data_IF_725877000599
#
_entry.id   IF_725877000599
#
_cell.length_a   1.000
_cell.length_b   1.000
_cell.length_c   1.000
_cell.angle_alpha   90.00
_cell.angle_beta   90.00
_cell.angle_gamma   90.00
#
_symmetry.space_group_name_H-M   'P 1'
#
loop_
_entity.id
_entity.type
_entity.pdbx_description
1 polymer ?
#
# COMPACT_ATOMS: atom_id res chain seq x y z
N UNK A 1 -12.39 -12.34 -18.35
CA UNK A 1 -11.25 -12.62 -17.37
C UNK A 1 -9.59 -12.97 -18.68
N UNK A 2 -10.56 -14.02 -19.25
CA UNK A 2 -9.52 -14.81 -20.36
C UNK A 2 -8.61 -14.02 -20.97
N UNK A 3 -9.53 -13.01 -22.24
CA UNK A 3 -9.37 -12.46 -23.50
C UNK A 3 -8.06 -11.13 -22.89
N UNK A 4 -8.67 -10.84 -21.58
CA UNK A 4 -7.53 -9.74 -21.20
C UNK A 4 -6.10 -10.10 -20.89
N UNK A 5 -6.31 -11.04 -20.09
CA UNK A 5 -5.01 -12.33 -19.48
C UNK A 5 -4.59 -12.37 -20.87
N UNK A 6 -5.06 -13.12 -21.94
CA UNK A 6 -4.40 -13.15 -22.99
C UNK A 6 -3.47 -11.93 -23.99
N UNK A 7 -4.15 -10.71 -24.08
CA UNK A 7 -3.94 -10.17 -24.44
C UNK A 7 -3.17 -8.94 -23.63
N UNK A 8 -2.51 -9.30 -22.19
CA UNK A 8 -1.29 -8.97 -21.55
C UNK A 8 -0.17 -9.87 -21.72
N UNK A 9 -0.39 -11.09 -21.83
CA UNK A 9 0.65 -11.44 -22.18
C UNK A 9 1.00 -12.08 -23.45
N UNK A 10 0.58 -11.27 -24.99
CA UNK A 10 1.36 -11.20 -25.95
C UNK A 10 1.98 -9.94 -25.83
N UNK A 11 2.48 -8.96 -24.90
CA UNK A 11 3.10 -8.12 -24.72
C UNK A 11 3.16 -6.73 -25.50
N UNK A 12 2.17 -6.71 -26.89
CA UNK A 12 2.19 -6.16 -27.73
C UNK A 12 1.22 -5.12 -27.43
N UNK A 13 0.63 -4.92 -26.53
CA UNK A 13 -0.53 -4.35 -25.83
C UNK A 13 -0.41 -3.56 -24.62
N UNK A 14 -0.33 -1.57 -24.71
CA UNK A 14 -0.49 -1.33 -23.17
C UNK A 14 -2.07 -1.57 -23.02
N UNK A 15 -2.27 -2.14 -21.88
CA UNK A 15 -3.87 -2.03 -20.84
C UNK A 15 -3.80 -1.14 -19.81
N UNK A 16 -5.10 0.21 -20.38
CA UNK A 16 -5.27 1.26 -19.00
C UNK A 16 -6.26 0.31 -18.28
N UNK A 17 -6.44 0.51 -16.87
CA UNK A 17 -7.52 -0.43 -15.90
C UNK A 17 -7.41 0.98 -15.14
N UNK A 18 -8.86 1.41 -14.64
CA UNK A 18 -9.11 2.53 -14.21
C UNK A 18 -10.59 1.97 -13.08
N UNK A 19 -10.36 1.77 -12.03
CA UNK A 19 -11.08 0.89 -11.00
C UNK A 19 -10.97 1.21 -10.06
N UNK A 20 -11.84 1.89 -8.74
CA UNK A 20 -11.87 1.67 -7.03
C UNK A 20 -11.68 0.17 -6.39
N UNK A 21 -12.02 -0.63 -7.26
CA UNK A 21 -11.79 -1.86 -6.54
C UNK A 21 -10.36 -2.76 -7.16
N UNK A 22 -9.58 -2.46 -6.54
CA UNK A 22 -8.35 -3.13 -7.22
C UNK A 22 -7.70 -4.64 -7.09
N UNK A 23 -8.58 -5.37 -5.34
CA UNK A 23 -7.72 -6.45 -5.21
C UNK A 23 -8.28 -7.68 -6.10
N UNK A 24 -9.23 -7.36 -7.04
CA UNK A 24 -9.37 -8.66 -8.29
C UNK A 24 -8.20 -8.89 -9.22
N UNK A 25 -8.05 -7.69 -9.38
CA UNK A 25 -6.81 -7.30 -10.59
C UNK A 25 -4.99 -7.73 -10.14
N UNK A 26 -5.19 -7.29 -8.87
CA UNK A 26 -4.08 -7.18 -8.50
C UNK A 26 -2.61 -7.91 -9.11
N UNK A 27 -2.85 -9.23 -9.33
CA UNK A 27 -2.17 -9.98 -9.85
C UNK A 27 -1.57 -9.61 -11.29
N UNK A 28 -2.56 -8.99 -12.09
CA UNK A 28 -2.36 -8.03 -13.41
C UNK A 28 -1.45 -7.00 -13.70
N UNK A 29 -1.66 -6.40 -12.67
CA UNK A 29 -1.20 -5.06 -12.90
C UNK A 29 0.30 -5.08 -12.47
N UNK A 30 0.94 -4.15 -13.03
CA UNK A 30 2.55 -4.42 -13.28
C UNK A 30 2.93 -2.48 -12.39
N UNK A 31 2.20 -1.85 -12.68
CA UNK A 31 2.51 -0.31 -12.68
C UNK A 31 0.87 0.41 -11.76
N UNK A 32 1.10 0.70 -10.86
CA UNK A 32 0.04 1.68 -10.48
C UNK A 32 0.12 2.99 -9.82
N UNK A 33 -0.89 3.89 -10.06
CA UNK A 33 -1.15 5.63 -10.12
C UNK A 33 -2.21 5.51 -9.73
N UNK A 34 -2.10 6.26 -8.24
CA UNK A 34 -3.08 6.84 -7.68
C UNK A 34 -3.56 8.04 -7.91
N UNK A 35 -4.71 8.35 -7.87
CA UNK A 35 -5.30 9.98 -8.76
C UNK A 35 -6.50 10.41 -7.53
N UNK A 36 -6.03 11.55 -6.84
CA UNK A 36 -6.41 12.37 -5.86
C UNK A 36 -6.95 13.85 -6.19
N UNK A 37 -8.24 13.96 -7.13
CA UNK A 37 -8.61 15.51 -7.39
C UNK A 37 -7.57 15.75 -8.48
N UNK A 38 -7.50 15.02 -9.30
CA UNK A 38 -6.33 15.54 -10.47
C UNK A 38 -4.50 15.21 -10.22
N UNK A 39 -4.18 15.03 -8.87
CA UNK A 39 -3.07 14.72 -8.97
C UNK A 39 -2.62 13.63 -8.09
N UNK A 40 -1.40 13.22 -9.20
CA UNK A 40 -0.77 11.98 -8.69
C UNK A 40 -0.56 11.53 -7.38
N UNK A 41 -0.59 11.20 -6.51
CA UNK A 41 -0.36 11.04 -5.17
C UNK A 41 0.36 9.62 -5.04
N UNK A 42 0.61 8.91 -5.78
CA UNK A 42 1.30 7.36 -5.87
C UNK A 42 1.99 7.10 -7.65
N UNK A 43 2.89 6.96 -7.97
CA UNK A 43 3.10 6.06 -9.08
C UNK A 43 4.53 5.40 -9.00
N UNK A 44 4.06 4.22 -8.72
CA UNK A 44 4.89 3.07 -8.47
C UNK A 44 5.13 1.54 -9.72
N UNK A 45 5.89 0.51 -9.43
CA UNK A 45 5.92 -0.62 -9.76
C UNK A 45 5.38 -1.38 -8.71
N UNK A 46 4.34 -2.18 -9.21
CA UNK A 46 4.37 -3.28 -7.92
C UNK A 46 4.98 -4.03 -6.91
N UNK A 47 6.51 -4.51 -8.19
CA UNK A 47 7.43 -5.02 -7.13
C UNK A 47 8.06 -3.87 -5.95
N UNK A 48 7.66 -2.61 -6.42
CA UNK A 48 8.51 -1.89 -5.51
C UNK A 48 7.87 -1.60 -4.46
N UNK A 49 6.65 -1.74 -4.35
CA UNK A 49 6.23 -1.12 -3.38
C UNK A 49 6.21 -2.13 -1.89
N UNK A 50 6.78 -3.01 -2.44
CA UNK A 50 7.08 -4.11 -0.78
C UNK A 50 8.69 -3.51 -0.04
N UNK A 51 9.19 -2.66 -0.90
CA UNK A 51 10.53 -2.39 -0.57
C UNK A 51 9.87 -0.69 0.55
N UNK A 52 9.26 0.34 -0.65
CA UNK A 52 8.64 1.74 -0.10
C UNK A 52 7.97 1.16 0.76
N UNK A 53 7.10 0.39 0.61
CA UNK A 53 5.84 0.46 2.25
C UNK A 53 5.97 -0.64 3.42
N UNK A 54 6.07 -0.41 4.20
CA UNK A 54 5.43 -1.69 5.24
C UNK A 54 4.29 -1.58 5.88
N UNK A 55 4.04 -2.53 6.11
CA UNK A 55 3.06 -2.66 7.60
C UNK A 55 3.61 -3.17 8.80
N UNK A 56 3.44 -2.80 9.92
CA UNK A 56 3.64 -3.46 11.33
C UNK A 56 2.44 -3.58 11.97
N UNK A 57 2.54 -4.82 12.85
CA UNK A 57 1.50 -5.60 13.53
C UNK A 57 1.91 -4.98 15.08
N UNK A 58 1.41 -3.89 15.63
CA UNK A 58 1.95 -3.77 16.91
C UNK A 58 1.13 -3.52 17.58
N UNK A 59 2.08 -4.35 18.65
CA UNK A 59 1.01 -4.51 20.27
C UNK A 59 0.72 -3.64 20.81
N UNK A 60 -0.50 -3.15 21.94
CA UNK A 60 -0.62 -2.43 22.31
C UNK A 60 0.47 -1.37 23.24
N UNK A 61 1.37 -2.00 24.07
CA UNK A 61 2.23 -1.80 24.50
C UNK A 61 3.72 -0.45 23.59
N UNK A 62 3.31 -1.29 22.03
CA UNK A 62 4.29 -0.36 21.64
C UNK A 62 3.70 0.84 20.48
N UNK A 63 2.57 1.12 20.53
CA UNK A 63 1.81 2.01 20.21
C UNK A 63 2.40 3.59 19.87
N UNK A 64 2.71 3.70 21.12
CA UNK A 64 3.15 4.98 21.11
C UNK A 64 4.67 5.24 20.42
N UNK A 65 5.02 4.28 20.53
CA UNK A 65 6.65 4.30 19.69
C UNK A 65 6.47 4.10 18.46
N UNK A 66 5.37 3.15 17.81
CA UNK A 66 4.94 3.07 16.28
C UNK A 66 4.59 4.48 15.86
N UNK A 67 3.62 5.21 17.00
CA UNK A 67 2.95 6.22 16.44
C UNK A 67 4.04 7.87 16.73
N UNK A 68 5.28 7.48 16.84
CA UNK A 68 6.43 8.26 17.10
C UNK A 68 7.40 8.92 15.55
N UNK A 69 7.53 7.45 14.89
CA UNK A 69 8.00 7.30 13.41
C UNK A 69 6.57 7.82 12.47
N UNK A 70 5.81 8.26 13.11
CA UNK A 70 5.05 8.78 11.75
C UNK A 70 4.18 8.15 10.59
N UNK A 71 3.38 6.78 11.21
CA UNK A 71 2.90 6.13 10.32
C UNK A 71 1.83 6.67 9.35
N UNK A 72 1.89 6.90 8.11
CA UNK A 72 1.18 7.39 6.75
C UNK A 72 -0.53 6.47 6.91
N UNK A 73 -0.79 5.68 7.67
CA UNK A 73 -1.95 5.12 7.94
C UNK A 73 -1.78 4.34 9.64
N UNK A 74 -2.98 4.42 10.64
CA UNK A 74 -3.12 2.95 11.51
C UNK A 74 -4.69 2.71 11.44
N UNK A 75 -4.67 1.57 11.62
CA UNK A 75 -5.95 0.63 11.79
C UNK A 75 -5.82 -0.38 13.04
N UNK A 76 -6.53 -0.29 13.46
CA UNK A 76 -7.23 -1.21 14.85
C UNK A 76 -7.60 -2.47 14.09
N UNK A 77 -6.64 -3.64 14.48
CA UNK A 77 -7.43 -5.17 14.16
C UNK A 77 -7.34 -5.94 15.77
N UNK A 78 -8.20 -7.04 15.25
CA UNK A 78 -8.18 -7.72 16.60
C UNK A 78 -6.62 -7.78 17.58
N UNK A 79 -6.83 -6.94 18.66
CA UNK A 79 -5.41 -7.09 19.73
C UNK A 79 -4.51 -6.48 19.32
N UNK A 80 -4.20 -6.13 18.32
CA UNK A 80 -3.55 -5.22 17.64
C UNK A 80 -3.36 -4.34 16.45
N UNK A 81 -2.74 -3.31 16.56
CA UNK A 81 -2.52 -1.88 15.75
C UNK A 81 -1.68 -2.52 14.52
N UNK A 82 -2.47 -2.45 13.08
CA UNK A 82 -1.27 -2.21 11.63
C UNK A 82 -1.33 -0.44 11.61
N UNK A 83 0.21 -0.60 11.59
CA UNK A 83 0.38 0.48 11.17
C UNK A 83 1.29 0.94 10.06
N UNK A 84 1.09 1.55 9.09
CA UNK A 84 1.87 1.50 7.49
C UNK A 84 2.58 2.63 7.64
N UNK A 85 3.78 2.09 7.22
CA UNK A 85 4.82 3.30 6.93
C UNK A 85 5.05 3.12 5.38
N UNK A 86 5.45 4.26 4.97
CA UNK A 86 6.44 4.94 3.94
C UNK A 86 7.87 5.09 4.21
N UNK A 87 8.67 4.55 3.14
CA UNK A 87 10.15 5.23 3.07
C UNK A 87 10.96 4.87 4.67
N UNK A 88 10.31 4.08 5.38
CA UNK A 88 10.90 3.55 6.75
C UNK A 88 11.36 2.22 6.92
N UNK A 89 13.28 2.60 7.04
CA UNK A 89 13.81 1.29 7.48
C UNK A 89 13.29 0.10 7.90
N UNK A 90 13.28 -1.12 7.07
CA UNK A 90 12.33 -2.39 8.03
C UNK A 90 13.13 -2.66 8.99
N UNK A 91 14.46 -2.43 9.57
CA UNK A 91 15.11 -2.31 10.63
C UNK A 91 14.94 -1.71 12.21
N UNK A 92 14.21 -1.05 11.64
CA UNK A 92 13.64 0.21 13.18
C UNK A 92 12.30 -0.58 13.52
N UNK A 93 11.57 -0.89 12.47
CA UNK A 93 10.08 -1.55 11.81
C UNK A 93 10.11 -2.65 12.68
N UNK A 94 10.61 -3.20 12.81
CA UNK A 94 11.01 -4.80 12.93
C UNK A 94 11.11 -4.98 14.97
N UNK A 95 11.55 -3.84 15.44
CA UNK A 95 11.51 -3.88 16.91
C UNK A 95 10.34 -3.25 17.28
N UNK A 96 9.45 -2.57 16.50
CA UNK A 96 8.03 -2.98 16.47
C UNK A 96 6.82 -3.91 16.74
N UNK A 97 7.22 -5.05 15.45
CA UNK A 97 6.42 -5.75 15.82
C UNK A 97 6.49 -6.73 14.35
N UNK A 98 5.34 -7.66 13.84
CA UNK A 98 5.71 -8.21 12.94
C UNK A 98 5.46 -7.61 11.24
N UNK A 99 6.76 -7.67 10.69
CA UNK A 99 6.41 -6.78 9.15
C UNK A 99 5.76 -7.86 8.22
N UNK A 100 4.68 -6.87 7.43
CA UNK A 100 4.01 -7.37 6.00
C UNK A 100 3.75 -6.54 5.14
N UNK A 101 3.71 -6.82 4.09
CA UNK A 101 3.34 -6.27 2.99
C UNK A 101 2.02 -5.38 3.15
N UNK A 102 1.84 -4.08 2.62
CA UNK A 102 0.01 -3.84 2.87
C UNK A 102 -0.23 -4.12 1.61
N UNK A 103 -1.51 -4.41 1.33
CA UNK A 103 -2.38 -4.80 0.83
C UNK A 103 -2.45 -3.15 -0.64
N UNK A 104 -2.79 -3.80 -1.77
CA UNK A 104 -3.45 -2.37 -2.45
C UNK A 104 -4.36 -1.69 -1.96
N UNK A 105 -5.11 -1.91 -1.60
CA UNK A 105 -6.34 -1.71 -0.91
C UNK A 105 -6.31 -0.39 -0.25
N UNK A 106 -5.71 -0.98 1.11
CA UNK A 106 -4.46 -0.34 2.46
C UNK A 106 -3.94 0.38 1.61
N UNK A 107 -3.57 0.32 0.81
CA UNK A 107 -2.06 1.46 0.65
C UNK A 107 -2.99 2.46 -0.03
N UNK A 108 -3.87 2.47 -1.07
CA UNK A 108 -5.12 3.45 -1.29
C UNK A 108 -5.36 4.23 -0.52
N UNK A 109 -6.37 3.49 0.42
CA UNK A 109 -6.79 4.40 2.08
C UNK A 109 -5.81 5.33 2.25
N UNK A 110 -4.62 4.53 2.57
CA UNK A 110 -3.76 5.46 3.35
C UNK A 110 -3.42 6.80 2.28
N UNK A 111 -2.68 6.36 1.32
CA UNK A 111 -2.28 7.93 0.34
C UNK A 111 -3.49 8.56 0.04
N UNK A 112 -4.83 8.02 0.08
CA UNK A 112 -6.04 9.18 -0.21
C UNK A 112 -6.25 10.02 1.20
N UNK A 113 -6.53 9.38 2.42
CA UNK A 113 -6.11 9.71 3.78
C UNK A 113 -5.02 10.98 3.83
N UNK A 114 -3.82 10.52 3.73
CA UNK A 114 -2.46 11.88 3.75
C UNK A 114 -2.56 13.28 3.59
N UNK A 115 -4.06 13.70 2.44
CA UNK A 115 -4.25 14.80 2.12
C UNK A 115 -5.18 15.53 3.00
N UNK A 116 -6.17 14.91 3.98
CA UNK A 116 -6.94 15.34 4.91
C UNK A 116 -6.16 16.00 6.54
N UNK A 117 -5.15 16.12 6.80
CA UNK A 117 -4.16 16.46 7.55
C UNK A 117 -3.27 17.38 7.05
N UNK A 118 -3.94 18.99 6.54
CA UNK A 118 -3.62 20.02 6.28
C UNK A 118 -4.17 21.05 7.11
#
# INVERSE_FOLDING_TARGET
YDRLLNDYYDGNRTIIISTHQVEEIEVLLSHLIFIDRGKIVLNEMMSDLADIYVEVLVDADKIEKAEALNPISTRRILGKTACTYESVPKGQLEALGDLHSPSVADLFVAKMKDIHHG
#
